data_IF_577810831283
#
_entry.id   IF_577810831283
#
_cell.length_a   1.000
_cell.length_b   1.000
_cell.length_c   1.000
_cell.angle_alpha   90.00
_cell.angle_beta   90.00
_cell.angle_gamma   90.00
#
_symmetry.space_group_name_H-M   'P 1'
#
loop_
_entity.id
_entity.type
_entity.pdbx_description
1 polymer ?
#
# COMPACT_ATOMS: atom_id res chain seq x y z
N UNK A 1 50.12 -36.53 28.48
CA UNK A 1 48.99 -36.49 29.50
C UNK A 1 47.23 -36.71 29.56
N UNK A 2 47.18 -37.60 30.27
CA UNK A 2 45.80 -38.18 29.89
C UNK A 2 44.76 -37.52 29.98
N UNK A 3 43.62 -37.00 29.06
CA UNK A 3 42.88 -35.86 29.04
C UNK A 3 41.98 -36.08 30.10
N UNK A 4 41.97 -37.40 30.70
CA UNK A 4 40.51 -36.92 31.66
C UNK A 4 40.72 -36.49 33.23
N UNK A 5 42.24 -36.69 33.42
CA UNK A 5 43.11 -35.98 34.47
C UNK A 5 42.98 -34.66 34.46
N UNK A 6 43.35 -34.18 33.47
CA UNK A 6 42.96 -32.78 32.81
C UNK A 6 41.91 -32.05 33.18
N UNK A 7 40.97 -32.61 32.73
CA UNK A 7 39.22 -32.25 33.19
C UNK A 7 39.39 -32.63 34.54
N UNK A 8 39.70 -33.52 35.36
CA UNK A 8 39.41 -33.30 36.48
C UNK A 8 40.12 -32.38 37.50
N UNK A 9 40.81 -31.73 36.90
CA UNK A 9 41.91 -30.77 37.76
C UNK A 9 41.20 -29.25 37.32
N UNK A 10 40.29 -29.28 36.21
CA UNK A 10 39.45 -28.14 35.90
C UNK A 10 38.11 -27.92 36.25
N UNK A 11 37.60 -29.01 37.07
CA UNK A 11 36.59 -29.19 37.73
C UNK A 11 36.46 -28.41 39.64
N UNK A 12 37.89 -28.23 39.73
CA UNK A 12 38.29 -28.47 41.30
C UNK A 12 37.57 -26.93 41.78
N UNK A 13 37.17 -26.44 42.65
CA UNK A 13 35.93 -25.73 43.12
C UNK A 13 36.79 -24.14 43.39
N UNK A 14 38.56 -24.12 43.46
CA UNK A 14 38.89 -22.66 43.13
C UNK A 14 39.22 -22.54 41.70
N UNK A 15 38.71 -21.25 41.37
CA UNK A 15 38.43 -20.73 39.91
C UNK A 15 39.71 -20.44 39.14
N UNK A 16 40.54 -20.61 39.57
CA UNK A 16 42.21 -20.55 39.50
C UNK A 16 42.67 -21.08 38.62
N UNK A 17 41.87 -22.17 38.26
CA UNK A 17 42.17 -23.22 37.07
C UNK A 17 41.24 -22.84 35.60
N UNK A 18 40.05 -22.40 35.65
CA UNK A 18 39.58 -21.84 34.70
C UNK A 18 40.30 -20.64 34.35
N UNK A 19 39.96 -19.59 35.58
CA UNK A 19 41.37 -18.38 34.89
C UNK A 19 42.45 -18.26 34.19
N UNK A 20 43.67 -19.62 34.93
CA UNK A 20 44.59 -19.54 33.81
C UNK A 20 44.12 -20.05 32.36
N UNK A 21 43.40 -20.66 32.55
CA UNK A 21 43.02 -20.82 31.15
C UNK A 21 42.03 -20.14 30.40
N UNK A 22 41.69 -19.66 30.77
CA UNK A 22 40.88 -18.24 30.10
C UNK A 22 42.55 -17.08 29.67
N UNK A 23 43.03 -17.13 30.95
CA UNK A 23 44.21 -16.18 30.20
C UNK A 23 45.21 -16.79 29.44
N UNK A 24 45.29 -18.11 29.44
CA UNK A 24 46.28 -18.86 28.29
C UNK A 24 45.73 -18.84 26.69
N UNK A 25 44.49 -18.97 26.68
CA UNK A 25 43.15 -18.71 25.88
C UNK A 25 43.17 -17.18 25.37
N UNK A 26 43.27 -16.32 26.08
CA UNK A 26 43.12 -15.15 25.56
C UNK A 26 44.56 -14.73 25.46
N UNK A 27 45.72 -15.01 25.53
CA UNK A 27 47.18 -14.65 25.41
C UNK A 27 47.22 -15.29 24.34
N UNK A 28 46.88 -16.64 23.52
CA UNK A 28 46.65 -17.45 22.65
C UNK A 28 46.28 -17.15 21.14
N UNK A 29 45.07 -16.08 21.72
CA UNK A 29 44.19 -15.44 20.53
C UNK A 29 44.53 -14.35 20.24
N UNK A 30 45.24 -13.59 21.38
CA UNK A 30 45.88 -11.96 21.43
C UNK A 30 47.40 -12.54 20.44
N UNK A 31 48.22 -13.01 20.92
CA UNK A 31 49.55 -13.53 19.56
C UNK A 31 49.00 -14.17 18.67
N UNK A 32 47.90 -14.67 18.19
CA UNK A 32 47.99 -15.24 17.04
C UNK A 32 47.79 -13.95 15.76
N UNK A 33 48.38 -14.28 15.15
CA UNK A 33 48.25 -12.93 13.95
C UNK A 33 47.36 -13.02 13.03
N UNK A 34 46.04 -11.65 13.03
CA UNK A 34 44.93 -11.36 12.61
C UNK A 34 44.70 -12.55 11.13
N UNK A 35 45.19 -12.74 10.35
CA UNK A 35 45.21 -13.24 9.19
C UNK A 35 45.42 -14.78 9.54
N UNK A 36 45.20 -15.85 10.54
CA UNK A 36 45.77 -17.05 10.95
C UNK A 36 44.28 -17.08 11.33
N UNK A 37 42.93 -16.48 12.47
CA UNK A 37 42.34 -16.19 12.61
C UNK A 37 40.75 -15.83 11.72
N UNK A 38 40.87 -14.94 10.66
CA UNK A 38 40.32 -14.32 10.05
C UNK A 38 40.02 -15.35 8.33
N UNK A 39 39.85 -16.19 8.93
CA UNK A 39 39.19 -16.94 7.84
C UNK A 39 38.01 -16.28 6.71
N UNK A 40 37.92 -16.67 5.52
CA UNK A 40 37.16 -15.72 4.59
C UNK A 40 35.45 -15.52 5.63
N UNK A 41 35.00 -16.99 5.71
CA UNK A 41 33.86 -16.73 6.26
C UNK A 41 33.61 -16.17 7.93
N UNK A 42 34.61 -16.14 8.36
CA UNK A 42 34.55 -15.81 9.70
C UNK A 42 34.13 -13.89 9.45
N UNK A 43 35.33 -13.38 8.78
CA UNK A 43 34.93 -12.13 8.68
C UNK A 43 33.35 -12.10 7.94
N UNK A 44 32.72 -12.79 6.75
CA UNK A 44 31.58 -12.71 6.18
C UNK A 44 30.52 -12.42 6.96
N UNK A 45 30.44 -13.59 8.32
CA UNK A 45 29.67 -13.55 9.68
C UNK A 45 29.43 -12.35 9.91
N UNK A 46 30.79 -11.66 10.44
CA UNK A 46 30.96 -10.37 11.07
C UNK A 46 30.37 -9.18 11.02
N UNK A 47 30.92 -9.31 9.67
CA UNK A 47 30.20 -8.24 8.49
C UNK A 47 28.54 -8.32 8.15
N UNK A 48 28.31 -9.70 7.70
CA UNK A 48 26.63 -9.61 8.32
C UNK A 48 26.07 -9.29 9.19
N UNK A 49 26.50 -9.96 10.44
CA UNK A 49 25.91 -9.45 11.83
C UNK A 49 26.25 -8.11 12.16
N UNK A 50 27.29 -7.35 11.87
CA UNK A 50 27.57 -5.49 11.66
C UNK A 50 26.34 -4.96 10.71
N UNK A 51 25.89 -5.62 9.79
CA UNK A 51 24.92 -5.13 8.40
C UNK A 51 24.14 -5.41 8.99
N UNK A 52 23.10 -6.23 9.86
CA UNK A 52 22.19 -6.82 10.22
C UNK A 52 22.07 -5.82 11.58
N UNK A 53 22.49 -5.59 12.89
CA UNK A 53 22.79 -4.75 13.59
C UNK A 53 22.69 -3.33 13.05
N UNK A 54 23.54 -2.84 12.12
CA UNK A 54 23.42 -1.59 11.46
C UNK A 54 21.87 -1.53 10.66
N UNK A 55 21.54 -2.16 10.45
CA UNK A 55 20.29 -1.67 9.55
C UNK A 55 18.90 -1.89 10.76
N UNK A 56 18.92 -2.67 11.54
CA UNK A 56 18.43 -2.62 12.85
C UNK A 56 18.50 -1.16 14.15
N UNK A 57 19.59 -1.04 14.15
CA UNK A 57 19.96 0.08 14.46
C UNK A 57 19.15 1.32 14.41
N UNK A 58 19.09 2.40 15.31
CA UNK A 58 18.52 3.98 15.39
C UNK A 58 19.59 4.89 14.49
N UNK A 59 20.96 4.26 14.69
CA UNK A 59 21.76 5.19 13.75
C UNK A 59 21.66 5.08 12.08
N UNK A 60 21.56 3.46 11.93
CA UNK A 60 21.11 3.64 10.45
C UNK A 60 20.22 4.42 10.04
N UNK A 61 18.57 4.19 10.60
CA UNK A 61 18.02 4.63 10.31
C UNK A 61 18.21 6.35 10.10
N UNK A 62 19.01 7.08 10.67
CA UNK A 62 19.33 8.14 11.26
C UNK A 62 20.33 8.77 9.39
N UNK A 63 21.26 8.04 9.23
CA UNK A 63 21.55 7.75 8.42
C UNK A 63 21.02 7.71 7.05
N UNK A 64 19.72 6.43 6.87
CA UNK A 64 19.12 6.46 5.57
C UNK A 64 18.39 7.86 5.49
N UNK A 65 17.77 8.19 6.45
CA UNK A 65 17.18 9.29 6.71
C UNK A 65 17.81 10.73 6.20
N UNK A 66 19.13 10.62 6.33
CA UNK A 66 19.90 11.98 6.12
C UNK A 66 20.44 11.91 4.32
N UNK A 67 20.52 10.51 4.08
CA UNK A 67 20.94 10.39 2.94
C UNK A 67 19.89 10.66 2.00
N UNK A 68 18.53 9.98 1.82
CA UNK A 68 17.10 10.23 1.07
C UNK A 68 17.63 11.77 1.51
N UNK A 69 17.11 12.24 2.68
CA UNK A 69 17.33 14.43 2.47
C UNK A 69 17.99 14.79 1.45
N UNK A 70 19.39 14.26 1.85
CA UNK A 70 20.61 14.73 0.88
C UNK A 70 20.21 14.27 -1.15
N UNK A 71 20.01 13.46 -0.91
CA UNK A 71 19.12 12.66 -2.42
C UNK A 71 17.97 13.58 -2.82
N UNK A 72 17.36 13.84 -2.11
CA UNK A 72 16.11 14.04 -2.56
C UNK A 72 16.18 16.07 -2.62
N UNK A 73 17.27 16.99 -2.11
CA UNK A 73 17.79 17.90 -2.34
C UNK A 73 18.84 18.18 -3.66
N UNK A 74 19.39 17.25 -3.79
CA UNK A 74 20.41 16.52 -5.31
C UNK A 74 19.15 16.75 -6.42
N UNK A 75 18.02 16.16 -6.02
CA UNK A 75 17.10 15.64 -7.29
C UNK A 75 16.09 17.14 -7.45
N UNK A 76 15.60 17.64 -6.12
CA UNK A 76 14.77 19.01 -6.70
C UNK A 76 14.85 19.76 -7.55
N UNK A 77 16.23 19.71 -8.07
CA UNK A 77 16.95 20.83 -9.32
C UNK A 77 16.95 19.83 -10.39
N UNK A 78 16.79 18.80 -10.59
CA UNK A 78 17.29 17.75 -11.69
C UNK A 78 16.06 18.12 -12.20
N UNK A 79 15.80 18.64 -14.18
CA UNK A 79 14.98 18.41 -15.05
C UNK A 79 14.97 17.23 -15.96
N UNK A 80 16.27 16.29 -16.27
CA UNK A 80 16.58 15.15 -16.70
C UNK A 80 15.76 14.27 -16.34
N UNK A 81 15.00 13.76 -17.55
CA UNK A 81 14.43 12.22 -17.37
C UNK A 81 15.05 11.04 -16.61
N UNK A 82 14.66 10.30 -15.85
CA UNK A 82 15.02 9.16 -15.30
C UNK A 82 15.97 8.49 -16.30
N UNK A 83 15.21 8.48 -17.18
CA UNK A 83 15.91 7.65 -18.54
C UNK A 83 17.37 8.42 -19.18
N UNK A 84 17.53 9.46 -18.75
CA UNK A 84 18.81 10.05 -19.29
C UNK A 84 20.06 9.97 -18.36
N UNK A 85 19.63 8.90 -17.01
CA UNK A 85 21.03 8.76 -16.21
C UNK A 85 21.22 7.14 -16.80
N UNK A 86 20.39 6.42 -17.30
CA UNK A 86 20.98 5.32 -17.55
C UNK A 86 21.95 4.97 -18.61
N UNK A 87 22.74 4.78 -18.44
CA UNK A 87 23.52 4.26 -20.03
C UNK A 87 22.65 2.87 -20.56
N UNK A 88 22.99 3.10 -21.81
CA UNK A 88 22.35 2.74 -23.18
C UNK A 88 22.54 0.69 -22.64
N UNK A 89 23.66 0.44 -22.22
CA UNK A 89 24.27 -0.68 -21.51
C UNK A 89 23.47 -1.23 -20.43
N UNK A 90 23.18 -0.48 -19.77
CA UNK A 90 22.14 -1.03 -18.23
C UNK A 90 20.62 -0.83 -18.73
N UNK A 91 20.05 -0.28 -19.77
CA UNK A 91 18.53 -0.79 -20.21
C UNK A 91 17.86 -1.74 -20.09
N UNK A 92 19.05 -2.12 -21.16
CA UNK A 92 18.49 -3.72 -21.37
C UNK A 92 18.50 -5.08 -20.00
N UNK A 93 19.50 -4.46 -19.31
CA UNK A 93 19.34 -5.68 -18.23
C UNK A 93 18.30 -5.51 -16.98
N UNK A 94 18.04 -3.99 -16.82
CA UNK A 94 17.15 -3.38 -16.39
C UNK A 94 16.06 -3.80 -16.62
N UNK A 95 15.06 -3.55 -18.25
CA UNK A 95 14.28 -4.00 -18.95
C UNK A 95 13.85 -5.61 -18.33
N UNK A 96 14.86 -6.22 -18.67
CA UNK A 96 14.85 -8.07 -18.36
C UNK A 96 14.64 -8.42 -16.44
N UNK A 97 15.11 -7.51 -15.79
CA UNK A 97 14.86 -7.39 -14.53
C UNK A 97 13.38 -6.62 -13.85
N UNK A 98 12.92 -5.90 -15.09
CA UNK A 98 11.74 -4.91 -14.38
C UNK A 98 10.51 -6.29 -15.15
N UNK A 99 10.82 -7.05 -15.97
CA UNK A 99 9.86 -7.63 -16.51
C UNK A 99 10.05 -9.47 -15.52
N UNK A 100 10.83 -9.22 -14.75
CA UNK A 100 10.48 -10.85 -13.78
C UNK A 100 9.31 -10.20 -12.78
N UNK A 101 8.60 -11.73 -12.51
CA UNK A 101 7.19 -11.80 -11.86
C UNK A 101 8.04 -11.50 -10.60
N UNK A 102 6.39 -10.41 -10.05
CA UNK A 102 7.65 -9.94 -8.71
C UNK A 102 6.30 -9.27 -7.74
N UNK A 103 6.03 -10.54 -7.06
CA UNK A 103 5.10 -9.92 -6.03
C UNK A 103 5.32 -8.76 -4.61
N UNK A 104 4.81 -7.43 -5.16
CA UNK A 104 5.35 -6.68 -3.45
C UNK A 104 4.49 -6.88 -2.43
N UNK A 105 5.27 -6.98 -1.28
CA UNK A 105 4.51 -6.98 -0.36
C UNK A 105 2.99 -6.03 -0.24
N UNK A 106 1.89 -6.35 0.16
CA UNK A 106 0.92 -5.48 0.33
C UNK A 106 0.63 -4.40 0.71
N UNK A 107 1.83 -4.56 2.34
CA UNK A 107 1.53 -3.53 3.22
C UNK A 107 2.38 -2.37 2.82
N UNK A 108 3.43 -2.66 2.08
CA UNK A 108 4.26 -1.70 1.52
C UNK A 108 3.36 -1.06 0.47
N UNK A 109 3.10 -1.88 -1.00
CA UNK A 109 1.97 -1.08 -1.31
C UNK A 109 1.05 -0.36 -1.44
N UNK A 110 0.10 -1.00 -0.19
CA UNK A 110 -0.57 0.01 0.47
C UNK A 110 -0.21 1.48 1.28
N UNK A 111 1.08 1.28 1.46
CA UNK A 111 1.59 2.33 1.88
C UNK A 111 2.01 3.23 1.00
N UNK A 112 2.41 2.75 -0.26
CA UNK A 112 2.92 3.61 -1.22
C UNK A 112 1.56 4.49 -1.90
N UNK A 113 0.39 3.60 -1.68
CA UNK A 113 -0.60 4.04 -2.82
C UNK A 113 -1.66 5.16 -1.65
N UNK A 114 -1.21 4.81 -0.57
CA UNK A 114 -2.07 5.33 0.24
C UNK A 114 -1.94 6.61 0.64
N UNK A 115 -1.65 7.70 -0.52
CA UNK A 115 -0.92 8.93 -0.66
C UNK A 115 -2.50 9.97 -0.14
N UNK A 116 -2.08 10.71 0.04
CA UNK A 116 -3.94 11.52 0.26
C UNK A 116 -4.56 11.88 -0.97
N UNK A 117 -3.71 12.37 -1.94
CA UNK A 117 -3.93 12.46 -4.07
C UNK A 117 -4.42 11.10 -4.24
N UNK A 118 -4.24 9.91 -4.01
CA UNK A 118 -4.90 8.80 -4.40
C UNK A 118 -5.93 8.91 -4.07
N UNK A 119 -6.51 8.30 -2.99
CA UNK A 119 -7.67 8.38 -1.59
C UNK A 119 -8.73 9.54 -2.22
N UNK A 120 -8.49 11.02 -2.89
CA UNK A 120 -9.05 11.77 -3.47
C UNK A 120 -9.79 11.29 -4.89
N UNK A 121 -8.20 10.38 -5.48
CA UNK A 121 -8.68 10.47 -6.75
C UNK A 121 -9.94 9.60 -6.93
N UNK A 122 -9.78 8.11 -5.91
CA UNK A 122 -10.61 7.48 -5.48
C UNK A 122 -12.15 7.74 -5.37
N UNK A 123 -12.10 8.61 -4.29
CA UNK A 123 -13.28 9.13 -3.89
C UNK A 123 -14.22 9.53 -4.95
N UNK A 124 -13.32 10.44 -5.83
CA UNK A 124 -13.92 11.11 -6.50
C UNK A 124 -14.65 10.60 -7.98
N UNK A 125 -13.90 9.04 -8.22
CA UNK A 125 -13.96 8.31 -9.01
C UNK A 125 -15.25 7.74 -8.41
N UNK A 126 -15.57 7.17 -7.21
CA UNK A 126 -16.23 6.38 -6.35
C UNK A 126 -17.77 6.97 -6.45
N UNK A 127 -17.65 8.40 -6.01
CA UNK A 127 -18.75 9.54 -5.73
C UNK A 127 -19.35 9.78 -7.07
N UNK A 128 -18.35 9.76 -8.24
CA UNK A 128 -18.88 9.72 -9.67
C UNK A 128 -19.67 8.83 -10.58
N UNK A 129 -19.56 7.98 -9.81
CA UNK A 129 -19.88 6.45 -10.53
C UNK A 129 -20.99 6.28 -9.78
N UNK A 130 -21.46 6.21 -8.10
CA UNK A 130 -22.46 5.99 -7.43
C UNK A 130 -23.59 7.10 -8.18
N UNK A 131 -23.38 8.77 -8.02
CA UNK A 131 -24.19 9.64 -8.94
C UNK A 131 -24.43 8.92 -10.10
N UNK A 132 -23.78 9.27 -10.67
CA UNK A 132 -23.88 8.31 -11.80
C UNK A 132 -25.12 7.29 -12.06
N UNK A 133 -24.79 6.27 -11.05
CA UNK A 133 -25.94 4.95 -10.90
C UNK A 133 -27.21 5.75 -10.35
N UNK A 134 -27.36 6.24 -9.70
CA UNK A 134 -28.41 7.03 -9.18
C UNK A 134 -29.45 7.51 -10.08
N UNK A 135 -28.39 8.98 -10.85
CA UNK A 135 -29.24 9.12 -11.95
C UNK A 135 -29.65 8.26 -13.25
N UNK A 136 -29.26 6.78 -13.33
CA UNK A 136 -29.62 6.14 -14.26
C UNK A 136 -31.21 5.33 -13.65
N UNK A 137 -30.99 5.34 -12.24
CA UNK A 137 -31.98 4.34 -11.62
C UNK A 137 -33.10 5.18 -11.76
N UNK A 138 -33.19 6.48 -11.58
CA UNK A 138 -34.11 7.46 -11.72
C UNK A 138 -34.77 7.84 -12.92
N UNK A 139 -33.92 7.49 -14.00
CA UNK A 139 -34.25 7.76 -15.18
C UNK A 139 -35.12 6.25 -15.92
N UNK A 140 -34.83 4.97 -15.28
CA UNK A 140 -35.60 3.56 -15.03
C UNK A 140 -36.83 4.34 -14.42
N UNK A 141 -36.79 4.51 -13.09
CA UNK A 141 -38.27 4.62 -12.48
C UNK A 141 -39.04 6.00 -13.28
N UNK A 142 -38.68 6.78 -13.37
CA UNK A 142 -39.54 7.63 -14.19
C UNK A 142 -40.07 6.92 -15.54
N UNK A 143 -39.34 5.94 -16.01
CA UNK A 143 -39.59 5.25 -17.52
C UNK A 143 -41.00 4.45 -17.35
N UNK A 144 -40.58 4.02 -16.03
CA UNK A 144 -41.76 2.61 -15.43
C UNK A 144 -43.20 3.27 -14.97
N UNK A 145 -43.48 4.87 -14.21
CA UNK A 145 -43.90 5.01 -13.50
C UNK A 145 -44.79 6.10 -14.93
N UNK A 146 -43.81 6.64 -15.36
CA UNK A 146 -44.43 7.66 -16.81
C UNK A 146 -45.11 6.78 -17.41
N UNK A 147 -44.99 5.78 -17.74
CA UNK A 147 -45.74 4.69 -18.56
C UNK A 147 -47.12 3.64 -18.33
N UNK A 148 -46.75 3.79 -17.09
CA UNK A 148 -47.92 3.36 -16.40
C UNK A 148 -49.27 4.50 -16.00
N UNK A 149 -48.53 5.32 -15.41
CA UNK A 149 -49.49 6.60 -14.94
C UNK A 149 -49.90 7.26 -15.76
N UNK A 150 -49.55 7.49 -16.94
CA UNK A 150 -49.73 8.50 -18.63
C UNK A 150 -51.11 7.65 -18.93
N UNK A 151 -51.63 6.15 -18.66
CA UNK A 151 -52.66 5.52 -18.84
C UNK A 151 -53.51 5.26 -17.78
N UNK A 152 -53.33 5.38 -16.68
CA UNK A 152 -54.34 5.56 -15.19
C UNK A 152 -54.74 7.13 -15.01
N UNK A 153 -54.11 8.55 -15.25
CA UNK A 153 -54.35 9.30 -15.47
C UNK A 153 -55.61 9.74 -16.33
N UNK A 154 -55.31 9.71 -17.53
CA UNK A 154 -55.82 9.84 -18.67
C UNK A 154 -57.36 8.84 -18.13
N UNK A 155 -57.55 7.71 -17.80
CA UNK A 155 -58.98 7.20 -17.23
C UNK A 155 -59.78 7.67 -15.98
N UNK A 156 -58.67 8.30 -14.97
CA UNK A 156 -59.39 8.75 -13.77
C UNK A 156 -59.92 10.34 -14.00
N UNK A 157 -58.92 10.99 -15.08
CA UNK A 157 -59.42 12.09 -15.16
C UNK A 157 -60.93 12.54 -16.16
N UNK A 158 -61.28 11.35 -16.39
CA UNK A 158 -62.97 11.25 -16.83
C UNK A 158 -63.80 10.54 -15.83
N UNK A 159 -63.54 10.38 -15.23
CA UNK A 159 -64.25 9.86 -13.85
C UNK A 159 -64.33 10.43 -12.39
N UNK A 160 -63.11 11.59 -12.42
CA UNK A 160 -62.82 11.91 -11.20
C UNK A 160 -62.86 14.03 -11.70
N UNK A 161 -63.12 13.92 -13.25
CA UNK A 161 -62.93 15.61 -13.49
C UNK A 161 -63.17 16.73 -13.23
N UNK A 162 -64.41 16.56 -12.44
CA UNK A 162 -65.58 17.57 -11.66
C UNK A 162 -65.16 17.94 -10.62
N UNK A 163 -64.35 17.37 -9.61
CA UNK A 163 -64.46 17.51 -8.36
C UNK A 163 -63.14 17.66 -7.25
N UNK A 164 -62.33 17.92 -8.30
CA UNK A 164 -60.76 18.60 -7.56
C UNK A 164 -60.39 19.24 -8.57
N UNK A 165 -61.02 20.52 -8.51
CA UNK A 165 -60.38 21.80 -8.89
C UNK A 165 -59.25 22.53 -7.64
N UNK A 166 -59.02 22.09 -6.75
CA UNK A 166 -58.08 22.80 -5.78
C UNK A 166 -57.49 22.06 -5.03
N UNK A 167 -56.98 20.57 -5.33
CA UNK A 167 -56.24 19.41 -4.76
C UNK A 167 -54.65 19.31 -5.95
N UNK A 168 -55.24 20.30 -7.23
CA UNK A 168 -53.87 19.78 -7.90
C UNK A 168 -52.76 20.27 -7.58
N UNK A 169 -53.03 21.69 -7.58
CA UNK A 169 -51.72 22.47 -6.32
C UNK A 169 -50.82 22.22 -5.50
N UNK A 170 -51.77 21.60 -4.57
CA UNK A 170 -50.74 21.33 -3.71
C UNK A 170 -50.45 19.87 -3.75
N UNK A 171 -50.36 18.99 -4.69
CA UNK A 171 -50.01 17.37 -4.75
C UNK A 171 -48.78 17.79 -5.78
N UNK A 172 -48.97 19.04 -7.08
CA UNK A 172 -47.53 19.25 -7.82
C UNK A 172 -46.64 19.97 -6.88
N UNK A 173 -46.96 21.11 -5.74
CA UNK A 173 -45.97 21.47 -4.68
C UNK A 173 -45.52 20.66 -3.97
N UNK A 174 -46.18 19.54 -3.13
CA UNK A 174 -45.38 18.50 -2.48
C UNK A 174 -44.61 17.55 -3.29
N UNK A 175 -44.73 16.96 -4.00
CA UNK A 175 -43.86 16.21 -4.81
C UNK A 175 -42.52 17.21 -5.63
N UNK A 176 -42.70 18.27 -5.49
CA UNK A 176 -41.31 19.27 -6.29
C UNK A 176 -40.52 19.36 -4.87
N UNK A 177 -41.01 19.76 -4.02
CA UNK A 177 -40.44 20.04 -2.56
C UNK A 177 -39.58 18.44 -1.88
N UNK A 178 -40.04 17.94 -1.87
CA UNK A 178 -39.64 16.52 -1.61
C UNK A 178 -38.48 15.91 -2.44
N UNK A 179 -39.12 15.53 -3.83
CA UNK A 179 -37.77 15.45 -4.65
C UNK A 179 -36.26 15.83 -4.41
N UNK A 180 -36.26 17.49 -4.15
CA UNK A 180 -35.62 18.39 -4.33
C UNK A 180 -34.27 18.04 -2.64
N UNK A 181 -35.17 17.86 -1.87
CA UNK A 181 -34.97 17.15 -0.35
C UNK A 181 -34.19 16.10 -0.51
N UNK A 182 -34.72 14.76 -1.35
CA UNK A 182 -34.08 14.04 -1.61
C UNK A 182 -32.99 13.44 -2.20
N UNK A 183 -33.00 14.79 -2.86
CA UNK A 183 -31.45 14.68 -4.23
C UNK A 183 -30.72 15.36 -3.23
N UNK A 184 -30.86 16.05 -2.10
CA UNK A 184 -29.28 16.83 -1.51
C UNK A 184 -29.55 15.70 -0.20
N UNK A 185 -30.16 15.11 0.44
CA UNK A 185 -29.59 13.61 0.85
C UNK A 185 -29.51 12.50 0.65
N UNK A 186 -29.78 12.25 -1.00
CA UNK A 186 -29.00 11.30 -1.68
C UNK A 186 -27.38 11.36 -2.21
N UNK A 187 -27.12 12.57 -2.35
CA UNK A 187 -25.95 13.41 -2.51
C UNK A 187 -25.08 13.29 -1.64
N UNK A 188 -25.37 13.71 -0.41
CA UNK A 188 -24.72 13.31 0.85
C UNK A 188 -24.57 12.14 1.46
N UNK A 189 -25.54 10.86 1.23
CA UNK A 189 -25.30 9.37 1.28
C UNK A 189 -24.17 9.68 0.39
N UNK A 190 -24.44 9.56 -0.60
CA UNK A 190 -23.08 9.42 -2.33
C UNK A 190 -22.12 9.64 -1.52
N UNK A 191 -21.42 10.91 -0.78
CA UNK A 191 -20.04 11.55 -0.43
C UNK A 191 -19.99 10.81 0.82
N UNK A 192 -20.33 10.12 1.92
CA UNK A 192 -20.37 9.73 3.15
C UNK A 192 -19.61 8.03 2.75
N UNK A 193 -20.43 7.36 1.99
CA UNK A 193 -20.11 6.05 1.52
C UNK A 193 -19.44 6.11 0.59
N UNK A 194 -18.86 6.92 -0.27
CA UNK A 194 -17.37 6.91 -0.72
C UNK A 194 -16.45 7.36 -0.05
N UNK A 195 -16.81 8.26 0.67
CA UNK A 195 -15.55 8.24 1.68
C UNK A 195 -14.89 7.17 2.48
N UNK A 196 -15.99 6.16 3.06
CA UNK A 196 -15.77 4.97 3.81
C UNK A 196 -15.48 4.09 2.80
N UNK A 197 -15.45 3.83 1.64
CA UNK A 197 -15.54 3.22 0.72
C UNK A 197 -14.05 2.83 0.31
N UNK A 198 -13.47 4.19 0.21
CA UNK A 198 -12.28 4.70 -0.80
C UNK A 198 -11.09 4.08 0.37
N UNK A 199 -11.17 3.75 1.66
CA UNK A 199 -9.64 2.95 2.18
C UNK A 199 -9.48 1.29 1.73
N UNK A 200 -10.92 0.74 1.42
CA UNK A 200 -11.42 -0.30 1.31
C UNK A 200 -10.62 -0.63 0.26
N UNK A 201 -11.75 0.71 -0.95
CA UNK A 201 -10.98 0.27 -2.64
C UNK A 201 -9.12 0.25 -2.40
N UNK A 202 -8.86 1.50 -1.86
CA UNK A 202 -7.33 1.60 -1.80
C UNK A 202 -6.70 0.07 -1.13
N UNK A 203 -7.17 -0.42 -0.58
CA UNK A 203 -6.42 -1.70 0.20
C UNK A 203 -6.95 -2.91 -0.92
N UNK A 204 -7.88 -2.86 -1.50
CA UNK A 204 -8.48 -3.95 -2.69
C UNK A 204 -7.38 -3.79 -3.55
N UNK A 205 -7.06 -2.20 -3.92
CA UNK A 205 -5.82 -2.33 -4.97
C UNK A 205 -4.51 -2.59 -4.58
N UNK A 206 -4.51 -2.37 -3.80
CA UNK A 206 -2.97 -3.07 -2.93
C UNK A 206 -2.72 -4.78 -2.88
N UNK A 207 -3.84 -5.19 -2.41
CA UNK A 207 -3.81 -6.81 -2.69
C UNK A 207 -3.89 -7.38 -4.21
N UNK A 208 -4.62 -6.64 -4.83
CA UNK A 208 -4.36 -7.05 -6.56
C UNK A 208 -3.08 -6.73 -7.09
N UNK A 209 -2.36 -5.73 -6.65
CA UNK A 209 -1.19 -6.11 -7.16
C UNK A 209 -0.27 -6.45 -6.17
N UNK A 210 -0.53 -7.13 -5.04
CA UNK A 210 0.01 -7.98 -4.39
C UNK A 210 0.05 -9.50 -4.59
N UNK A 211 -0.49 -9.31 -5.26
CA UNK A 211 -1.51 -11.43 -5.76
C UNK A 211 -0.40 -11.72 -6.42
N UNK A 212 0.51 -12.66 -6.15
CA UNK A 212 1.24 -13.66 -6.84
C UNK A 212 0.64 -13.74 -8.50
N UNK A 213 -0.17 -14.71 -8.27
CA UNK A 213 -1.48 -14.49 -9.47
C UNK A 213 -1.45 -13.86 -10.46
N UNK A 214 -1.28 -12.58 -9.99
CA UNK A 214 -0.99 -11.25 -11.07
C UNK A 214 0.29 -11.23 -11.77
N UNK A 215 0.95 -11.38 -10.98
CA UNK A 215 2.68 -11.05 -11.15
C UNK A 215 3.36 -11.15 -12.23
N UNK A 216 3.03 -11.88 -13.46
CA UNK A 216 3.32 -12.47 -14.67
C UNK A 216 2.91 -11.24 -15.71
N UNK A 217 1.72 -10.97 -15.43
CA UNK A 217 0.60 -9.78 -16.15
C UNK A 217 1.63 -8.55 -15.93
N UNK A 218 1.54 -8.33 -14.41
CA UNK A 218 2.38 -7.00 -13.92
C UNK A 218 3.85 -7.10 -14.11
N UNK A 219 4.58 -7.63 -14.64
CA UNK A 219 5.61 -7.99 -15.44
C UNK A 219 5.98 -7.64 -16.88
N UNK A 220 4.76 -7.35 -17.71
CA UNK A 220 4.68 -7.29 -18.95
C UNK A 220 4.18 -5.74 -19.48
N UNK A 221 3.11 -5.26 -17.81
CA UNK A 221 2.93 -4.01 -17.82
C UNK A 221 4.42 -3.24 -17.21
N UNK A 222 5.17 -3.86 -16.41
CA UNK A 222 6.58 -2.76 -15.98
C UNK A 222 7.59 -2.47 -17.35
N UNK A 223 7.24 -3.16 -18.48
CA UNK A 223 8.29 -2.99 -19.48
C UNK A 223 7.64 -2.02 -20.64
N UNK A 224 6.30 -1.62 -20.64
CA UNK A 224 5.48 -1.26 -21.67
C UNK A 224 5.36 0.05 -21.73
N UNK A 225 6.05 1.01 -20.77
CA UNK A 225 6.64 2.19 -20.91
C UNK A 225 7.65 2.75 -21.49
#
# INVERSE_FOLDING_TARGET
MNPQQALSKLRDHNSQAVQDLARLVVEQTTATKLKDIATPRWIAGQVATALEAATQGELARQWVDRRIETERERWSDEERLLGAFLPEEAEKPLRVLLARPYSPDEELVFRIIDHQAVSNLVRMVLTHALTRFGRRMRKLEKGVLGGFGGRAAKRGRRLFGDMTGNLGDLAENLVGAVKEEIDIALEGRVREFAGQATSEAVRLIAGYLSNPDHAEGFGEFRIAV
#
